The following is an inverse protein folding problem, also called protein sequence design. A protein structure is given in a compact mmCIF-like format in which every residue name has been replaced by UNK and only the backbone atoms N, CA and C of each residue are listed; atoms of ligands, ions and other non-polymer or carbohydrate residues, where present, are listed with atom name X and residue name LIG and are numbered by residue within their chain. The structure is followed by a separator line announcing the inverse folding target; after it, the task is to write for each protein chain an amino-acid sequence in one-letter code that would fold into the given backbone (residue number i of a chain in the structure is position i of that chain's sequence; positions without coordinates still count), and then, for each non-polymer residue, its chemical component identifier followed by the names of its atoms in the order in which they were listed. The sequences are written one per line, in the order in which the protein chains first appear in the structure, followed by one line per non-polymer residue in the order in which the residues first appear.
data_IF_843937721885
#
_entry.id   IF_843937721885
#
_cell.length_a   1.000
_cell.length_b   1.000
_cell.length_c   1.000
_cell.angle_alpha   90.00
_cell.angle_beta   90.00
_cell.angle_gamma   90.00
#
_symmetry.space_group_name_H-M   'P 1'
#
loop_
_entity.id
_entity.type
_entity.pdbx_description
1 polymer ?
#
# COMPACT_ATOMS: atom_id res chain seq x y z
N UNK A 1 22.41 -55.11 21.17
CA UNK A 1 22.08 -54.09 20.45
C UNK A 1 22.68 -52.63 20.83
N UNK A 2 24.08 -52.63 21.43
CA UNK A 2 24.40 -51.58 21.77
C UNK A 2 24.97 -50.50 20.90
N UNK A 3 25.06 -50.11 19.86
CA UNK A 3 25.50 -49.80 19.28
C UNK A 3 24.03 -48.31 18.29
N UNK A 4 23.12 -48.45 17.87
CA UNK A 4 22.29 -47.85 17.57
C UNK A 4 21.89 -46.34 17.82
N UNK A 5 22.43 -46.33 18.95
CA UNK A 5 22.80 -44.64 19.81
C UNK A 5 23.41 -43.93 18.55
N UNK A 6 24.90 -43.75 17.68
CA UNK A 6 25.13 -43.74 17.25
C UNK A 6 25.07 -42.84 15.77
N UNK A 7 23.26 -43.48 15.40
CA UNK A 7 23.28 -42.98 14.23
C UNK A 7 22.14 -41.86 14.06
N UNK A 8 22.91 -41.34 14.99
CA UNK A 8 22.42 -40.00 14.61
C UNK A 8 23.34 -38.72 13.59
N UNK A 9 22.41 -38.27 12.20
CA UNK A 9 23.19 -37.79 10.88
C UNK A 9 23.86 -36.42 11.39
N UNK A 10 24.16 -36.14 12.34
CA UNK A 10 25.01 -34.78 12.95
C UNK A 10 26.22 -35.73 13.95
N UNK A 11 26.25 -36.76 14.06
CA UNK A 11 27.40 -37.48 14.69
C UNK A 11 28.88 -37.26 13.78
N UNK A 12 29.68 -37.01 14.19
CA UNK A 12 30.76 -36.84 13.30
C UNK A 12 32.13 -37.69 14.05
N UNK A 13 32.22 -37.67 15.34
CA UNK A 13 33.26 -38.67 15.60
C UNK A 13 33.47 -38.29 17.18
N UNK A 14 33.68 -39.29 17.94
CA UNK A 14 33.83 -39.49 19.44
C UNK A 14 35.56 -38.97 19.46
N UNK A 15 35.62 -38.34 20.55
CA UNK A 15 36.98 -38.02 21.11
C UNK A 15 37.22 -38.52 22.31
N UNK A 16 37.57 -39.75 22.62
CA UNK A 16 37.68 -40.61 23.88
C UNK A 16 39.25 -41.43 23.36
N UNK A 17 40.17 -41.46 24.23
CA UNK A 17 41.31 -42.07 24.68
C UNK A 17 40.99 -43.35 25.10
N UNK A 18 39.46 -43.84 25.60
CA UNK A 18 38.96 -44.67 26.95
C UNK A 18 38.53 -46.01 25.51
N UNK A 19 38.69 -46.99 25.45
CA UNK A 19 37.46 -48.28 24.93
C UNK A 19 36.24 -47.91 24.98
N UNK A 20 35.39 -47.65 24.20
CA UNK A 20 34.01 -47.31 24.13
C UNK A 20 33.05 -48.25 24.59
N UNK A 21 33.63 -48.99 24.99
CA UNK A 21 32.65 -50.96 25.34
C UNK A 21 32.98 -50.71 26.96
N UNK A 22 33.26 -49.24 27.67
CA UNK A 22 32.94 -49.25 29.15
C UNK A 22 31.97 -48.53 29.67
N UNK A 23 31.07 -47.86 28.36
CA UNK A 23 30.45 -46.21 28.29
C UNK A 23 28.84 -46.85 28.40
N UNK A 24 28.29 -47.54 29.54
CA UNK A 24 27.08 -48.11 29.09
C UNK A 24 25.70 -48.35 30.52
N UNK A 25 25.10 -46.92 30.62
CA UNK A 25 23.70 -47.27 30.90
C UNK A 25 23.01 -47.87 30.28
N UNK A 26 22.50 -49.46 30.04
CA UNK A 26 21.56 -49.99 28.90
C UNK A 26 20.13 -49.95 29.44
N UNK A 27 19.69 -49.40 28.52
CA UNK A 27 17.64 -49.46 28.79
C UNK A 27 17.26 -50.77 28.70
N UNK A 28 16.77 -51.51 29.35
CA UNK A 28 15.79 -52.75 29.45
C UNK A 28 15.33 -52.97 28.15
N UNK A 29 14.89 -53.45 26.98
CA UNK A 29 14.56 -52.77 25.80
C UNK A 29 12.75 -53.43 26.40
N UNK A 30 12.89 -54.81 27.21
CA UNK A 30 11.71 -55.12 27.56
C UNK A 30 10.36 -54.07 28.43
N UNK A 31 11.50 -53.79 29.85
CA UNK A 31 10.99 -53.18 30.83
C UNK A 31 11.01 -51.41 30.66
N UNK A 32 11.64 -50.97 29.58
CA UNK A 32 12.17 -49.44 29.70
C UNK A 32 12.71 -48.67 30.61
N UNK A 33 13.41 -49.78 31.68
CA UNK A 33 13.64 -49.20 32.75
C UNK A 33 15.36 -49.39 32.54
N UNK A 34 16.09 -48.52 33.19
CA UNK A 34 17.43 -48.08 32.55
C UNK A 34 17.99 -49.05 33.91
N UNK A 35 19.34 -50.28 32.78
CA UNK A 35 19.22 -51.05 33.26
C UNK A 35 21.19 -50.72 33.59
N UNK A 36 20.91 -50.27 34.90
CA UNK A 36 22.49 -49.86 35.65
C UNK A 36 23.53 -50.71 35.54
N UNK A 37 23.73 -52.17 34.85
CA UNK A 37 24.42 -53.26 34.92
C UNK A 37 24.60 -53.60 33.21
N UNK A 38 25.35 -54.07 32.81
CA UNK A 38 25.39 -55.22 31.42
C UNK A 38 25.71 -56.50 32.21
N UNK A 39 25.17 -57.28 31.36
CA UNK A 39 25.18 -58.86 31.20
C UNK A 39 26.96 -59.17 30.97
N UNK A 40 27.76 -58.33 30.52
CA UNK A 40 28.88 -58.24 30.07
C UNK A 40 29.88 -58.67 31.37
N UNK A 41 29.53 -58.18 32.63
CA UNK A 41 29.85 -57.71 33.72
C UNK A 41 29.87 -58.76 35.30
N UNK A 42 28.19 -59.74 35.04
CA UNK A 42 28.09 -60.82 35.87
C UNK A 42 27.86 -60.58 37.28
N UNK A 43 27.11 -59.15 37.50
CA UNK A 43 27.56 -58.69 38.76
C UNK A 43 25.81 -58.33 39.32
N UNK A 44 25.49 -59.26 40.08
CA UNK A 44 23.69 -59.03 40.56
C UNK A 44 23.55 -57.81 40.97
N UNK A 45 22.27 -57.33 40.91
CA UNK A 45 21.94 -55.69 40.90
C UNK A 45 21.91 -55.09 42.57
N UNK A 46 22.14 -56.12 43.57
CA UNK A 46 22.22 -55.99 45.12
C UNK A 46 23.39 -55.94 45.47
N UNK A 47 25.00 -55.49 44.91
CA UNK A 47 26.04 -55.17 45.48
C UNK A 47 26.76 -54.30 45.66
N UNK A 48 25.68 -53.01 44.69
CA UNK A 48 26.40 -51.42 44.23
C UNK A 48 26.52 -50.63 45.23
N UNK A 49 25.73 -51.00 46.33
CA UNK A 49 25.67 -49.93 47.69
C UNK A 49 27.07 -50.50 48.90
N UNK A 50 27.33 -51.38 48.48
CA UNK A 50 28.31 -52.40 49.67
C UNK A 50 30.15 -52.06 49.01
N UNK A 51 29.68 -52.32 47.66
CA UNK A 51 30.72 -51.99 46.66
C UNK A 51 31.42 -50.62 47.02
N UNK A 52 32.90 -50.88 47.67
CA UNK A 52 33.58 -49.63 47.99
C UNK A 52 35.25 -49.62 46.84
N UNK A 53 34.78 -50.43 45.81
CA UNK A 53 36.12 -50.55 44.78
C UNK A 53 35.53 -50.06 43.82
N UNK A 54 36.19 -49.24 43.11
CA UNK A 54 35.94 -48.95 41.44
C UNK A 54 36.00 -49.70 40.28
N UNK A 55 34.35 -50.02 39.39
CA UNK A 55 34.57 -51.03 38.73
C UNK A 55 35.46 -50.91 37.82
N UNK A 56 36.43 -49.83 37.54
CA UNK A 56 37.24 -49.54 36.20
C UNK A 56 38.77 -49.44 36.58
N UNK A 57 38.98 -49.14 37.68
CA UNK A 57 40.52 -48.63 38.09
C UNK A 57 41.08 -50.05 39.24
N UNK A 58 39.76 -50.51 39.93
CA UNK A 58 40.28 -50.93 41.37
C UNK A 58 40.33 -50.48 42.04
N UNK A 59 40.28 -48.83 42.47
CA UNK A 59 41.22 -48.32 43.68
C UNK A 59 39.68 -48.24 44.43
N UNK A 60 40.19 -47.84 45.81
CA UNK A 60 38.25 -47.38 46.78
C UNK A 60 38.27 -46.26 46.35
N UNK A 61 36.82 -46.12 46.66
CA UNK A 61 35.78 -45.07 46.54
C UNK A 61 34.83 -44.67 47.56
N UNK A 62 34.73 -43.52 47.88
CA UNK A 62 34.11 -42.85 49.13
C UNK A 62 32.47 -42.86 48.86
N UNK A 63 32.37 -43.39 47.23
CA UNK A 63 30.90 -42.87 47.03
C UNK A 63 29.76 -44.29 46.38
N UNK A 64 28.81 -44.09 46.37
CA UNK A 64 27.65 -45.02 46.05
C UNK A 64 27.64 -45.44 44.55
N UNK A 65 28.43 -44.44 43.95
CA UNK A 65 28.44 -44.93 42.61
C UNK A 65 29.48 -45.76 42.43
N UNK A 66 29.36 -46.25 40.77
CA UNK A 66 30.37 -47.44 40.14
C UNK A 66 31.82 -47.29 40.05
N UNK A 67 31.91 -45.86 39.62
CA UNK A 67 33.08 -45.50 39.43
C UNK A 67 33.97 -44.69 40.36
N UNK A 68 34.97 -44.69 40.59
CA UNK A 68 35.84 -43.66 41.55
C UNK A 68 35.85 -42.05 40.93
N UNK A 69 36.14 -41.63 41.84
CA UNK A 69 35.69 -39.61 41.19
C UNK A 69 36.46 -39.68 39.63
N UNK A 70 37.96 -40.31 39.93
CA UNK A 70 38.34 -40.02 39.09
C UNK A 70 38.29 -40.10 37.47
N UNK A 71 37.95 -41.93 37.98
CA UNK A 71 37.33 -42.35 36.55
C UNK A 71 35.88 -41.52 35.90
N UNK A 72 34.87 -41.26 37.46
CA UNK A 72 33.79 -40.66 36.95
C UNK A 72 33.93 -39.28 36.31
N UNK A 73 35.19 -38.44 36.59
CA UNK A 73 35.33 -37.14 35.90
C UNK A 73 36.29 -37.63 33.92
N UNK A 74 36.98 -38.90 34.20
CA UNK A 74 37.49 -39.00 32.64
C UNK A 74 36.13 -39.10 31.90
N UNK A 75 35.46 -39.97 32.91
CA UNK A 75 34.07 -40.42 31.90
C UNK A 75 33.27 -38.98 31.23
N UNK A 76 33.77 -38.41 32.04
CA UNK A 76 32.55 -37.18 31.89
C UNK A 76 33.46 -35.95 31.20
N UNK A 77 34.62 -36.61 31.04
CA UNK A 77 35.42 -35.58 29.97
C UNK A 77 35.55 -36.04 28.72
N UNK A 78 34.64 -37.34 28.06
CA UNK A 78 34.74 -37.64 26.86
C UNK A 78 33.82 -36.77 26.35
N UNK A 79 33.97 -36.25 24.94
CA UNK A 79 33.85 -35.19 23.79
C UNK A 79 33.51 -35.59 22.88
N UNK A 80 32.20 -35.47 22.30
CA UNK A 80 31.54 -35.85 20.72
C UNK A 80 31.60 -34.07 19.79
N UNK A 81 32.15 -34.57 18.63
CA UNK A 81 31.94 -33.89 17.59
C UNK A 81 30.99 -33.60 17.03
N UNK A 82 30.21 -32.79 16.95
CA UNK A 82 28.92 -32.49 16.00
C UNK A 82 28.77 -31.71 15.09
N UNK A 83 28.01 -31.94 13.96
CA UNK A 83 27.62 -30.94 13.25
C UNK A 83 26.97 -30.04 12.95
N UNK A 84 26.89 -28.78 13.42
CA UNK A 84 25.86 -27.72 13.29
C UNK A 84 24.68 -28.05 12.63
N UNK A 85 23.39 -28.42 13.03
CA UNK A 85 22.44 -28.25 12.23
C UNK A 85 22.03 -26.87 11.08
N UNK A 86 21.99 -25.67 11.54
CA UNK A 86 21.79 -24.43 10.46
C UNK A 86 23.37 -24.51 9.57
N UNK A 87 24.33 -24.24 10.63
CA UNK A 87 25.75 -23.78 9.83
C UNK A 87 26.78 -24.76 9.37
N UNK A 88 26.58 -25.74 9.43
CA UNK A 88 27.37 -27.26 9.53
C UNK A 88 28.74 -27.15 9.91
N UNK A 89 28.88 -26.27 10.46
CA UNK A 89 30.31 -26.33 11.35
C UNK A 89 30.39 -27.48 12.86
N UNK A 90 31.55 -28.10 12.49
CA UNK A 90 31.69 -28.59 13.43
C UNK A 90 32.41 -27.69 15.08
N UNK A 91 31.84 -28.94 15.96
CA UNK A 91 31.65 -28.73 17.44
C UNK A 91 31.87 -29.44 18.62
N UNK A 92 32.18 -29.68 19.76
CA UNK A 92 32.75 -30.22 21.05
C UNK A 92 31.10 -30.35 21.81
N UNK A 93 30.94 -31.61 22.17
CA UNK A 93 29.91 -31.29 23.70
C UNK A 93 30.03 -32.87 23.98
N UNK A 94 30.18 -32.48 25.68
CA UNK A 94 30.03 -33.23 26.51
C UNK A 94 29.54 -34.62 25.95
N UNK A 95 29.75 -36.32 26.19
CA UNK A 95 28.99 -37.16 26.00
C UNK A 95 27.48 -36.98 26.66
N UNK A 96 28.01 -36.59 27.70
CA UNK A 96 26.91 -37.46 28.95
C UNK A 96 25.90 -36.60 28.41
N UNK A 97 26.76 -35.01 27.95
CA UNK A 97 24.75 -33.76 27.63
C UNK A 97 24.35 -34.12 26.21
N UNK A 98 25.14 -34.59 25.12
CA UNK A 98 24.60 -35.38 24.08
C UNK A 98 23.39 -36.24 24.35
N UNK A 99 23.75 -37.36 24.73
CA UNK A 99 22.85 -38.51 25.24
C UNK A 99 21.68 -37.96 26.41
N UNK A 100 22.12 -36.98 27.15
CA UNK A 100 20.96 -36.61 28.00
C UNK A 100 19.92 -35.93 26.92
N UNK A 101 20.46 -35.04 25.67
CA UNK A 101 19.28 -34.75 24.31
C UNK A 101 18.88 -35.53 24.02
N UNK A 102 19.70 -36.56 23.52
CA UNK A 102 19.22 -37.58 22.79
C UNK A 102 17.78 -38.35 22.86
N UNK A 103 18.08 -38.45 24.76
CA UNK A 103 16.79 -39.18 25.21
C UNK A 103 15.55 -38.40 25.72
N UNK A 104 15.59 -37.11 25.46
CA UNK A 104 14.65 -36.01 25.25
C UNK A 104 14.37 -36.13 24.10
N UNK A 105 14.71 -36.60 23.39
CA UNK A 105 13.85 -36.61 21.96
C UNK A 105 14.54 -35.63 20.93
N UNK A 106 16.04 -34.84 21.19
CA UNK A 106 16.39 -34.18 20.64
C UNK A 106 17.28 -34.40 19.66
N UNK A 107 16.55 -33.86 18.09
CA UNK A 107 17.31 -34.51 17.22
C UNK A 107 18.52 -33.28 16.37
N UNK A 108 18.43 -32.12 16.94
CA UNK A 108 18.97 -30.90 15.92
C UNK A 108 20.45 -30.51 16.83
N UNK A 109 21.49 -30.53 16.94
CA UNK A 109 22.23 -30.09 17.61
C UNK A 109 22.82 -28.78 16.92
N UNK A 110 23.57 -27.82 17.85
CA UNK A 110 23.76 -26.34 17.24
C UNK A 110 25.18 -25.94 18.20
N UNK A 111 26.06 -25.35 17.17
CA UNK A 111 27.46 -25.02 18.04
C UNK A 111 27.59 -23.83 18.71
N UNK A 112 26.13 -22.97 18.71
CA UNK A 112 25.81 -21.69 19.50
C UNK A 112 24.86 -21.65 19.49
N UNK A 113 24.13 -20.87 20.87
CA UNK A 113 22.66 -20.36 21.35
C UNK A 113 22.49 -19.52 20.14
N UNK A 114 23.18 -18.71 19.40
CA UNK A 114 22.85 -18.38 17.97
C UNK A 114 22.48 -19.20 16.86
N UNK A 115 22.50 -19.58 16.86
CA UNK A 115 22.77 -21.05 15.73
C UNK A 115 21.68 -21.17 15.95
N UNK A 116 21.12 -22.19 17.06
CA UNK A 116 19.84 -22.47 17.68
C UNK A 116 18.29 -21.94 17.68
N UNK A 117 19.02 -20.53 18.37
CA UNK A 117 17.37 -19.60 18.25
C UNK A 117 17.67 -18.95 16.61
N UNK A 118 18.54 -18.55 15.55
CA UNK A 118 18.04 -18.91 14.50
C UNK A 118 17.27 -19.80 13.53
N UNK A 119 17.64 -20.85 13.89
CA UNK A 119 17.42 -22.46 13.64
C UNK A 119 15.81 -22.32 14.18
N UNK A 120 15.74 -22.35 14.98
CA UNK A 120 14.24 -22.44 15.62
C UNK A 120 12.97 -20.82 15.46
N UNK A 121 13.77 -19.98 14.99
CA UNK A 121 13.15 -18.89 14.31
C UNK A 121 12.69 -19.01 12.86
N UNK A 122 12.97 -19.98 11.98
CA UNK A 122 12.59 -20.58 10.84
C UNK A 122 12.01 -21.63 10.94
N UNK A 123 11.93 -22.93 11.96
CA UNK A 123 11.13 -23.76 11.77
C UNK A 123 10.11 -23.61 12.54
N UNK A 124 9.75 -22.80 13.11
CA UNK A 124 8.80 -22.71 14.14
C UNK A 124 7.86 -20.81 13.43
N UNK A 125 8.67 -20.65 12.32
CA UNK A 125 7.59 -19.47 11.51
C UNK A 125 6.37 -20.02 11.46
N UNK A 126 5.59 -19.00 11.57
CA UNK A 126 4.12 -18.86 10.86
C UNK A 126 4.46 -18.68 9.40
N UNK A 127 3.74 -18.70 8.42
CA UNK A 127 3.39 -18.65 6.87
C UNK A 127 2.64 -17.51 7.11
N UNK A 128 2.97 -16.71 6.42
CA UNK A 128 1.88 -15.31 5.97
C UNK A 128 1.05 -15.87 5.40
N UNK A 129 -0.67 -15.57 5.56
CA UNK A 129 -1.83 -15.41 5.27
C UNK A 129 -1.97 -15.33 3.99
N UNK A 130 -0.56 -14.48 3.26
CA UNK A 130 -1.48 -13.97 1.72
C UNK A 130 -0.31 -14.49 0.82
N UNK A 131 0.46 -14.50 1.13
CA UNK A 131 2.31 -14.59 0.28
C UNK A 131 2.65 -16.52 0.82
N UNK A 132 2.17 -16.86 1.57
CA UNK A 132 2.93 -18.24 2.43
C UNK A 132 4.34 -18.27 2.61
N UNK A 133 5.50 -17.24 2.67
CA UNK A 133 6.52 -16.50 3.37
C UNK A 133 6.64 -17.10 4.92
N UNK A 134 7.41 -17.83 4.68
CA UNK A 134 7.51 -17.84 6.87
C UNK A 134 8.40 -16.42 7.25
N UNK A 135 7.75 -16.28 8.43
CA UNK A 135 7.85 -15.23 9.28
C UNK A 135 8.21 -15.27 10.32
N UNK A 136 9.17 -15.04 10.59
CA UNK A 136 10.37 -15.16 11.94
C UNK A 136 9.99 -14.40 12.70
N UNK A 137 10.01 -14.64 14.15
CA UNK A 137 9.83 -13.41 15.09
C UNK A 137 8.41 -12.83 15.25
N UNK A 138 7.16 -13.03 14.82
CA UNK A 138 6.26 -12.13 14.87
C UNK A 138 5.15 -13.13 14.95
N UNK A 139 5.21 -13.83 16.69
CA UNK A 139 4.07 -14.37 16.58
C UNK A 139 2.26 -14.02 16.47
N UNK A 140 1.94 -12.60 16.67
CA UNK A 140 0.91 -12.04 16.42
C UNK A 140 1.01 -11.76 14.74
N UNK A 141 1.57 -11.38 13.88
CA UNK A 141 1.27 -10.66 12.65
C UNK A 141 0.74 -12.07 11.65
N UNK A 142 -0.20 -11.73 10.97
CA UNK A 142 -0.58 -12.45 9.77
C UNK A 142 -0.05 -12.33 8.70
N UNK A 143 0.95 -11.11 8.55
CA UNK A 143 0.97 -10.70 7.45
C UNK A 143 2.76 -10.72 7.18
N UNK A 144 3.82 -11.34 6.13
CA UNK A 144 4.97 -10.75 6.78
C UNK A 144 5.29 -9.40 6.62
N UNK A 145 4.75 -8.57 5.55
CA UNK A 145 5.12 -7.27 5.38
C UNK A 145 3.22 -6.22 5.17
N UNK A 146 4.03 -4.71 5.48
CA UNK A 146 2.73 -3.94 4.95
C UNK A 146 1.97 -3.91 3.76
N UNK A 147 3.04 -4.69 2.77
CA UNK A 147 2.43 -4.99 1.59
C UNK A 147 1.35 -5.85 1.21
N UNK A 148 2.18 -7.50 1.86
CA UNK A 148 1.10 -8.15 1.88
C UNK A 148 -0.35 -7.61 3.12
N UNK A 149 -0.20 -7.63 4.11
CA UNK A 149 -1.59 -6.46 4.52
C UNK A 149 -2.21 -6.12 3.85
N UNK A 150 -1.73 -5.17 3.30
CA UNK A 150 -2.16 -3.92 2.18
C UNK A 150 -2.88 -4.47 0.94
N UNK A 151 -2.09 -5.48 0.36
CA UNK A 151 -2.91 -6.31 -0.60
C UNK A 151 -4.21 -7.48 -0.16
N UNK A 152 -4.05 -7.81 0.69
CA UNK A 152 -4.46 -8.77 1.15
C UNK A 152 -6.12 -8.08 1.66
N UNK A 153 -6.13 -6.91 2.22
CA UNK A 153 -6.94 -5.52 2.46
C UNK A 153 -7.82 -5.37 0.95
N UNK A 154 -7.37 -5.04 0.09
CA UNK A 154 -7.50 -5.16 -1.39
C UNK A 154 -7.97 -6.49 -1.95
N UNK A 155 -7.93 -7.06 -1.87
CA UNK A 155 -8.41 -8.20 -3.06
C UNK A 155 -9.40 -8.73 -2.11
N UNK A 156 -10.16 -8.76 -1.27
CA UNK A 156 -11.34 -8.98 -0.42
C UNK A 156 -12.73 -8.02 -0.83
N UNK A 157 -12.01 -6.45 -1.48
CA UNK A 157 -13.15 -5.36 -2.03
C UNK A 157 -14.20 -6.07 -2.97
N UNK A 158 -14.62 -5.26 -3.03
CA UNK A 158 -16.06 -5.53 -4.27
C UNK A 158 -15.32 -4.71 -5.74
N UNK A 159 -15.25 -5.15 -6.68
CA UNK A 159 -14.76 -4.10 -7.76
C UNK A 159 -16.10 -3.62 -8.47
N UNK A 160 -16.19 -2.22 -8.17
CA UNK A 160 -16.96 -0.99 -8.54
C UNK A 160 -16.08 -0.37 -10.31
N UNK A 161 -17.60 0.40 -10.69
CA UNK A 161 -17.57 0.81 -12.15
C UNK A 161 -17.11 2.28 -11.66
N UNK A 162 -16.68 3.06 -12.48
CA UNK A 162 -16.46 4.11 -12.02
C UNK A 162 -17.61 4.84 -12.77
N UNK A 163 -18.42 5.67 -12.33
CA UNK A 163 -19.72 6.79 -12.86
C UNK A 163 -19.18 7.37 -14.29
N UNK A 164 -17.87 7.84 -14.04
CA UNK A 164 -17.36 9.03 -14.74
C UNK A 164 -16.82 8.67 -16.65
N UNK A 165 -16.24 7.24 -15.93
CA UNK A 165 -15.05 6.89 -17.19
C UNK A 165 -15.90 5.32 -17.63
N UNK A 166 -17.13 4.88 -16.50
CA UNK A 166 -17.20 3.33 -16.52
C UNK A 166 -15.92 2.41 -16.68
N UNK A 167 -14.79 3.08 -15.84
CA UNK A 167 -13.49 1.72 -15.62
C UNK A 167 -13.63 0.90 -14.24
N UNK A 168 -13.60 0.01 -14.51
CA UNK A 168 -13.66 -1.00 -13.43
C UNK A 168 -12.66 -0.38 -12.55
N UNK A 169 -12.52 -0.87 -11.25
CA UNK A 169 -11.61 -0.20 -10.29
C UNK A 169 -12.15 -1.14 -8.81
N UNK A 170 -10.40 -1.28 -8.11
CA UNK A 170 -10.63 -1.81 -6.54
C UNK A 170 -10.96 -0.44 -5.84
N UNK A 171 -12.48 0.28 -5.24
CA UNK A 171 -12.47 1.23 -3.97
C UNK A 171 -11.20 1.07 -2.85
N UNK A 172 -10.26 1.99 -2.39
CA UNK A 172 -9.20 2.08 -1.61
C UNK A 172 -10.30 2.56 -0.29
N UNK A 173 -11.56 3.03 -0.41
CA UNK A 173 -12.45 3.16 0.38
C UNK A 173 -14.15 2.73 0.59
N UNK A 174 -14.64 1.92 1.35
CA UNK A 174 -16.29 1.56 1.12
C UNK A 174 -17.46 2.85 0.46
N UNK A 175 -16.56 3.97 1.15
CA UNK A 175 -16.93 5.71 0.32
C UNK A 175 -16.43 6.06 -1.14
N UNK A 176 -15.12 5.34 -1.52
CA UNK A 176 -14.95 5.76 -2.69
C UNK A 176 -15.87 4.92 -4.19
N UNK A 177 -15.93 6.41 -4.73
CA UNK A 177 -17.30 5.97 -5.84
C UNK A 177 -16.59 6.12 -7.33
N UNK A 178 -15.98 6.84 -7.20
CA UNK A 178 -14.67 7.08 -8.37
C UNK A 178 -12.92 5.99 -8.64
N UNK A 179 -12.89 5.93 -9.96
CA UNK A 179 -11.63 5.25 -9.77
C UNK A 179 -10.39 5.97 -9.66
N UNK A 180 -10.54 7.53 -9.88
CA UNK A 180 -9.35 8.21 -9.82
C UNK A 180 -9.84 9.78 -9.27
N UNK A 181 -8.58 10.78 -9.25
CA UNK A 181 -8.94 12.09 -8.58
C UNK A 181 -9.30 12.62 -9.18
N UNK A 182 -9.01 12.68 -10.83
CA UNK A 182 -9.70 13.38 -11.89
C UNK A 182 -10.93 12.89 -12.54
N UNK A 183 -11.66 11.61 -11.98
CA UNK A 183 -12.67 11.58 -12.42
C UNK A 183 -13.85 12.27 -10.74
N UNK A 184 -13.07 11.91 -9.61
CA UNK A 184 -13.85 12.40 -8.41
C UNK A 184 -13.88 14.33 -8.56
N UNK A 185 -12.85 14.93 -9.12
CA UNK A 185 -13.15 16.26 -9.73
C UNK A 185 -13.80 16.40 -10.98
N UNK A 186 -13.96 16.05 -11.84
CA UNK A 186 -14.95 16.21 -12.99
C UNK A 186 -16.39 15.60 -12.16
N UNK A 187 -16.80 14.87 -11.87
CA UNK A 187 -18.03 14.49 -10.79
C UNK A 187 -18.39 16.06 -9.94
N UNK A 188 -17.48 16.44 -9.52
CA UNK A 188 -17.68 17.36 -8.63
C UNK A 188 -17.99 18.91 -9.55
N UNK A 189 -17.35 18.99 -10.34
CA UNK A 189 -17.11 20.06 -11.28
C UNK A 189 -19.04 19.82 -12.10
N UNK A 190 -19.45 18.90 -12.51
CA UNK A 190 -20.44 19.19 -12.59
C UNK A 190 -21.66 19.26 -11.85
N UNK A 191 -21.67 18.83 -10.10
CA UNK A 191 -22.53 18.86 -9.76
C UNK A 191 -22.24 20.79 -9.22
N UNK A 192 -21.32 21.21 -8.99
CA UNK A 192 -21.26 22.80 -8.67
C UNK A 192 -21.38 23.80 -9.89
N UNK A 193 -21.96 22.99 -10.96
CA UNK A 193 -22.88 23.94 -12.10
C UNK A 193 -23.86 23.73 -11.90
N UNK A 194 -24.64 25.13 -11.65
CA UNK A 194 -26.42 25.30 -11.75
C UNK A 194 -26.88 24.96 -10.01
N UNK A 195 -28.29 24.57 -10.56
CA UNK A 195 -29.35 24.62 -9.23
C UNK A 195 -29.04 23.62 -8.24
N UNK A 196 -27.87 22.64 -8.56
CA UNK A 196 -27.63 21.84 -7.67
C UNK A 196 -26.49 22.00 -6.22
N UNK A 197 -25.94 23.63 -6.51
CA UNK A 197 -24.80 23.55 -5.77
C UNK A 197 -25.80 25.12 -4.99
N UNK A 198 -25.50 24.20 -3.63
CA UNK A 198 -25.68 25.58 -2.11
C UNK A 198 -25.32 26.97 -2.56
N UNK A 199 -24.10 26.95 -2.92
CA UNK A 199 -23.73 28.55 -3.08
C UNK A 199 -24.37 28.91 -4.75
N UNK A 200 -25.04 28.28 -5.07
CA UNK A 200 -24.96 28.98 -6.42
C UNK A 200 -26.78 29.92 -5.69
N UNK A 201 -26.68 31.13 -5.56
CA UNK A 201 -27.70 31.63 -5.25
C UNK A 201 -28.89 32.47 -6.20
N UNK A 202 -28.67 32.64 -7.65
CA UNK A 202 -29.31 33.16 -8.23
C UNK A 202 -29.45 33.19 -9.66
N UNK A 203 -28.82 31.66 -10.20
CA UNK A 203 -29.28 30.90 -11.43
C UNK A 203 -28.13 31.15 -12.52
N UNK A 204 -27.41 31.89 -12.76
CA UNK A 204 -26.26 32.10 -13.52
C UNK A 204 -25.14 32.85 -12.96
N UNK A 205 -23.93 32.65 -13.22
CA UNK A 205 -23.27 33.13 -13.22
C UNK A 205 -22.94 34.15 -14.42
N UNK A 206 -23.60 35.37 -14.02
CA UNK A 206 -23.76 36.21 -15.19
C UNK A 206 -22.45 35.81 -16.10
N UNK A 207 -21.17 36.09 -15.38
CA UNK A 207 -20.01 36.34 -16.20
C UNK A 207 -19.99 34.75 -17.05
N UNK A 208 -20.25 33.99 -16.80
CA UNK A 208 -19.94 32.65 -17.07
C UNK A 208 -20.60 32.25 -18.82
N UNK A 209 -22.18 32.74 -18.71
CA UNK A 209 -23.20 33.10 -19.98
C UNK A 209 -22.24 34.05 -20.87
N UNK A 210 -22.52 35.49 -20.42
CA UNK A 210 -21.39 36.29 -20.68
C UNK A 210 -20.02 36.21 -21.61
N UNK A 211 -19.27 34.95 -20.93
CA UNK A 211 -17.92 34.77 -21.26
C UNK A 211 -18.09 33.67 -22.56
N UNK A 212 -19.00 33.42 -22.48
CA UNK A 212 -18.76 31.73 -23.77
C UNK A 212 -19.69 32.43 -25.21
N UNK A 213 -20.69 33.77 -24.44
CA UNK A 213 -21.27 34.82 -25.61
C UNK A 213 -20.73 34.92 -26.39
N UNK A 214 -19.27 35.72 -25.64
CA UNK A 214 -18.71 36.91 -26.41
C UNK A 214 -17.57 36.30 -27.80
N UNK A 215 -16.80 35.27 -27.74
CA UNK A 215 -16.53 34.91 -29.50
C UNK A 215 -17.61 34.84 -29.90
N UNK A 216 -18.85 34.44 -29.84
CA UNK A 216 -20.30 34.56 -31.01
C UNK A 216 -20.36 35.81 -31.32
N UNK A 217 -20.52 37.10 -30.53
CA UNK A 217 -20.34 38.29 -31.20
C UNK A 217 -19.53 38.88 -31.81
N UNK A 218 -18.03 38.26 -31.80
CA UNK A 218 -16.97 38.36 -32.25
C UNK A 218 -16.81 38.18 -33.55
N UNK A 219 -16.93 37.22 -33.50
CA UNK A 219 -17.38 36.41 -34.78
C UNK A 219 -18.19 37.27 -35.92
N UNK A 220 -19.56 37.17 -35.31
CA UNK A 220 -21.00 37.79 -35.53
C UNK A 220 -20.25 38.95 -36.50
N UNK A 221 -19.66 39.96 -35.41
CA UNK A 221 -19.58 41.15 -36.00
C UNK A 221 -18.32 41.43 -36.90
N UNK A 222 -17.45 40.24 -36.59
CA UNK A 222 -16.13 39.96 -37.89
C UNK A 222 -14.88 40.55 -37.60
N UNK A 223 -14.93 40.56 -35.72
CA UNK A 223 -13.51 41.03 -35.07
C UNK A 223 -12.82 42.68 -35.59
N UNK A 224 -14.54 43.79 -35.36
CA UNK A 224 -14.26 45.21 -35.91
C UNK A 224 -16.09 46.06 -35.12
N UNK A 225 -15.12 46.82 -34.77
CA UNK A 225 -15.84 47.50 -33.95
C UNK A 225 -17.65 48.08 -34.60
N UNK A 226 -18.82 47.87 -34.52
CA UNK A 226 -19.33 48.13 -35.43
C UNK A 226 -20.02 49.64 -35.90
N UNK A 227 -19.32 49.91 -34.95
CA UNK A 227 -19.82 51.98 -35.19
C UNK A 227 -18.57 51.98 -36.36
N UNK A 228 -17.29 52.36 -35.56
CA UNK A 228 -16.39 52.90 -36.44
C UNK A 228 -15.03 52.09 -37.50
N UNK A 229 -15.39 50.68 -37.31
CA UNK A 229 -15.16 49.54 -37.99
C UNK A 229 -13.26 49.15 -38.04
N UNK A 230 -13.31 49.85 -36.71
CA UNK A 230 -11.69 49.53 -35.77
C UNK A 230 -11.68 48.19 -35.72
N UNK A 231 -10.58 47.72 -36.33
CA UNK A 231 -10.53 46.06 -35.83
C UNK A 231 -9.71 45.68 -34.67
N UNK A 232 -10.03 44.44 -34.60
CA UNK A 232 -9.30 43.49 -33.32
C UNK A 232 -7.75 43.82 -33.30
N UNK A 233 -6.92 44.54 -32.06
CA UNK A 233 -6.05 43.96 -31.82
C UNK A 233 -5.92 43.74 -30.07
N UNK A 234 -4.85 43.49 -30.13
CA UNK A 234 -4.35 42.88 -28.60
C UNK A 234 -3.61 43.57 -28.04
N UNK A 235 -3.31 44.15 -26.59
CA UNK A 235 -2.42 44.59 -25.98
C UNK A 235 -1.67 43.83 -25.12
N UNK A 236 -0.74 43.71 -24.42
CA UNK A 236 -0.36 42.99 -23.27
C UNK A 236 -0.27 43.74 -22.69
N UNK A 237 -0.96 43.60 -21.28
CA UNK A 237 -0.86 44.22 -19.97
C UNK A 237 -0.45 43.55 -18.65
N UNK A 238 0.52 43.52 -17.45
CA UNK A 238 0.71 43.08 -16.40
C UNK A 238 -0.52 43.50 -15.58
N UNK A 239 -1.24 42.37 -14.92
CA UNK A 239 -2.54 42.80 -14.26
C UNK A 239 -2.26 41.60 -12.89
N UNK A 240 -2.15 42.11 -11.66
CA UNK A 240 -1.91 41.17 -10.37
C UNK A 240 -0.43 40.52 -11.02
N UNK A 241 0.48 41.30 -11.57
CA UNK A 241 1.68 39.87 -11.34
C UNK A 241 1.85 39.28 -12.65
N UNK A 242 0.39 39.10 -13.27
CA UNK A 242 0.68 38.30 -14.30
C UNK A 242 0.55 39.04 -15.41
N UNK A 243 1.07 38.72 -17.05
CA UNK A 243 0.82 39.48 -18.34
C UNK A 243 -0.70 38.77 -19.02
N UNK A 244 -1.26 39.73 -19.15
CA UNK A 244 -2.72 38.92 -19.75
C UNK A 244 -2.68 39.97 -21.38
N UNK A 245 -3.09 39.26 -22.23
CA UNK A 245 -3.75 39.86 -23.43
C UNK A 245 -5.19 40.28 -23.08
N UNK A 246 -5.50 41.58 -23.76
CA UNK A 246 -6.79 42.68 -23.51
C UNK A 246 -6.95 43.05 -25.19
N UNK A 247 -7.91 42.55 -25.41
CA UNK A 247 -8.99 43.00 -26.41
C UNK A 247 -9.24 44.44 -26.33
N UNK A 248 -8.83 45.47 -27.63
CA UNK A 248 -9.24 46.82 -27.62
C UNK A 248 -10.93 47.14 -27.88
N UNK A 249 -11.34 45.74 -28.06
CA UNK A 249 -13.21 45.86 -28.54
C UNK A 249 -13.62 45.01 -27.44
N UNK A 250 -14.76 45.53 -26.80
CA UNK A 250 -15.78 45.16 -25.73
C UNK A 250 -16.87 44.96 -26.44
N UNK A 251 -18.02 43.90 -25.50
CA UNK A 251 -19.26 43.75 -26.00
C UNK A 251 -19.75 44.76 -25.24
N UNK A 252 -21.25 45.10 -25.48
CA UNK A 252 -21.76 46.02 -24.89
C UNK A 252 -23.67 45.38 -24.69
N UNK A 253 -24.52 45.27 -23.89
CA UNK A 253 -25.60 45.12 -23.93
C UNK A 253 -26.26 46.18 -24.14
N UNK A 254 -27.25 46.63 -25.51
CA UNK A 254 -28.27 47.70 -25.94
C UNK A 254 -29.21 47.63 -24.88
N UNK A 255 -30.11 47.29 -24.09
CA UNK A 255 -31.03 47.57 -23.25
C UNK A 255 -30.62 47.32 -22.28
N UNK A 256 -29.00 47.61 -21.67
CA UNK A 256 -28.27 47.54 -20.16
C UNK A 256 -28.76 46.71 -19.52
N UNK A 257 -29.48 45.89 -19.88
CA UNK A 257 -29.92 44.37 -18.80
C UNK A 257 -29.11 43.24 -18.67
N UNK A 258 -28.22 43.76 -17.72
CA UNK A 258 -27.24 42.51 -17.68
C UNK A 258 -27.07 40.98 -18.10
N UNK A 259 -28.32 41.03 -17.34
CA UNK A 259 -28.84 39.68 -17.10
C UNK A 259 -29.47 38.70 -18.65
N UNK A 260 -29.74 39.56 -19.83
CA UNK A 260 -29.71 39.48 -20.99
C UNK A 260 -28.53 39.28 -21.86
N UNK A 261 -28.29 38.35 -21.82
CA UNK A 261 -27.26 37.88 -22.46
C UNK A 261 -27.20 37.48 -23.81
N UNK A 262 -28.84 37.42 -24.48
CA UNK A 262 -29.25 37.06 -26.09
C UNK A 262 -28.16 37.77 -26.92
N UNK A 263 -28.01 37.45 -27.99
CA UNK A 263 -26.60 37.84 -29.24
C UNK A 263 -27.80 38.93 -29.68
N UNK A 264 -29.19 38.69 -29.32
CA UNK A 264 -30.35 40.40 -30.04
C UNK A 264 -29.43 41.98 -29.33
N UNK A 265 -29.35 41.45 -27.76
CA UNK A 265 -28.98 42.19 -27.31
C UNK A 265 -27.68 43.17 -27.20
N UNK A 266 -26.38 42.49 -27.84
CA UNK A 266 -24.87 42.24 -27.50
C UNK A 266 -25.00 42.86 -28.96
N UNK A 267 -23.40 44.00 -28.36
CA UNK A 267 -22.93 44.46 -30.08
C UNK A 267 -21.40 44.55 -29.52
N UNK A 268 -20.68 44.47 -30.44
CA UNK A 268 -19.31 44.46 -30.33
C UNK A 268 -18.54 46.27 -30.44
N UNK A 269 -17.80 46.62 -29.45
CA UNK A 269 -17.23 48.34 -29.95
C UNK A 269 -16.39 48.57 -29.40
N UNK A 270 -15.33 48.79 -30.12
CA UNK A 270 -13.97 49.71 -30.05
C UNK A 270 -14.11 50.29 -28.29
N UNK A 271 -13.20 50.49 -27.61
CA UNK A 271 -13.30 51.41 -25.82
C UNK A 271 -14.00 52.80 -26.23
N UNK A 272 -13.35 53.45 -27.00
CA UNK A 272 -14.00 55.27 -27.62
C UNK A 272 -15.40 55.10 -27.52
N UNK A 273 -15.56 54.22 -28.71
CA UNK A 273 -17.60 53.75 -29.28
C UNK A 273 -18.07 53.82 -27.94
N UNK A 274 -17.56 52.81 -26.76
CA UNK A 274 -18.27 52.25 -25.94
C UNK A 274 -18.58 53.05 -25.04
N UNK A 275 -17.34 54.05 -24.45
CA UNK A 275 -17.35 54.98 -23.56
C UNK A 275 -18.62 56.58 -23.81
N UNK A 276 -18.60 56.73 -25.60
CA UNK A 276 -19.56 57.47 -25.61
C UNK A 276 -21.05 57.44 -25.61
N UNK A 277 -21.29 55.83 -25.91
CA UNK A 277 -22.43 55.22 -25.77
C UNK A 277 -22.79 55.04 -24.35
N UNK A 278 -21.74 54.62 -23.30
CA UNK A 278 -22.04 54.82 -21.90
C UNK A 278 -22.41 56.24 -21.32
N UNK A 279 -21.76 57.46 -21.80
CA UNK A 279 -21.68 58.96 -21.24
C UNK A 279 -23.31 59.49 -22.04
N UNK A 280 -23.94 59.16 -22.95
CA UNK A 280 -24.94 59.41 -23.58
C UNK A 280 -25.99 59.20 -22.93
N UNK A 281 -27.52 60.09 -22.24
CA UNK A 281 -28.10 59.66 -21.85
C UNK A 281 -29.17 59.03 -22.64
N UNK A 282 -28.99 59.25 -24.16
CA UNK A 282 -29.52 58.16 -25.03
C UNK A 282 -28.81 57.70 -26.14
N UNK A 283 -28.97 56.49 -26.31
CA UNK A 283 -27.93 55.83 -27.41
C UNK A 283 -27.54 56.77 -28.79
N UNK A 284 -26.49 57.09 -29.10
CA UNK A 284 -26.53 58.09 -30.39
C UNK A 284 -26.25 57.29 -31.43
N UNK A 285 -26.51 55.47 -30.97
CA UNK A 285 -26.49 55.09 -32.47
C UNK A 285 -28.26 54.23 -32.06
N UNK A 286 -29.11 54.89 -32.66
CA UNK A 286 -30.26 54.17 -32.63
C UNK A 286 -30.76 52.71 -33.48
N UNK A 287 -29.75 52.73 -34.08
CA UNK A 287 -29.55 51.24 -35.19
C UNK A 287 -29.21 50.00 -34.61
N UNK A 288 -28.92 50.30 -33.51
CA UNK A 288 -27.94 48.81 -32.75
C UNK A 288 -29.19 48.15 -32.82
N UNK A 289 -30.69 48.34 -32.44
CA UNK A 289 -31.51 46.89 -32.48
C UNK A 289 -31.65 46.17 -33.51
N UNK A 290 -32.08 47.11 -34.82
CA UNK A 290 -31.87 46.42 -35.61
C UNK A 290 -30.70 45.84 -36.24
N UNK A 291 -29.63 46.38 -36.50
CA UNK A 291 -28.49 45.81 -36.59
C UNK A 291 -28.38 44.23 -36.07
N UNK A 292 -28.38 44.23 -34.73
CA UNK A 292 -27.80 42.94 -34.09
C UNK A 292 -28.44 41.60 -34.29
N UNK A 293 -30.10 42.12 -34.39
CA UNK A 293 -31.47 41.32 -34.86
C UNK A 293 -30.82 40.85 -36.17
N UNK A 294 -30.96 41.59 -37.11
CA UNK A 294 -30.21 41.55 -38.35
C UNK A 294 -29.64 40.71 -38.53
N UNK A 295 -28.59 40.97 -37.82
CA UNK A 295 -26.84 40.15 -37.70
C UNK A 295 -26.91 39.09 -37.28
N UNK A 296 -27.79 38.32 -36.26
CA UNK A 296 -28.09 37.10 -35.52
C UNK A 296 -28.82 36.41 -36.61
N UNK A 297 -30.00 36.71 -37.55
CA UNK A 297 -30.69 36.28 -37.98
C UNK A 297 -29.45 35.51 -39.66
N UNK A 298 -28.95 36.17 -39.97
CA UNK A 298 -27.77 36.03 -40.81
C UNK A 298 -26.85 35.26 -40.42
N UNK A 299 -26.86 34.98 -39.32
CA UNK A 299 -25.71 33.75 -39.06
C UNK A 299 -25.93 32.33 -39.35
N UNK A 300 -24.37 31.31 -39.84
CA UNK A 300 -24.56 30.25 -40.19
C UNK A 300 -25.33 29.69 -38.99
N UNK A 301 -25.98 27.89 -39.42
CA UNK A 301 -26.40 26.86 -38.59
C UNK A 301 -25.80 26.79 -37.54
N UNK A 302 -24.63 26.28 -37.38
CA UNK A 302 -23.63 26.06 -36.41
C UNK A 302 -23.68 27.60 -35.39
N UNK A 303 -23.93 28.16 -35.89
CA UNK A 303 -23.48 29.73 -34.58
C UNK A 303 -25.01 29.63 -34.10
N UNK A 304 -26.13 29.09 -34.78
CA UNK A 304 -27.47 29.38 -34.37
C UNK A 304 -27.66 28.33 -32.97
N UNK A 305 -26.89 27.15 -33.58
CA UNK A 305 -27.09 26.21 -32.59
C UNK A 305 -26.17 26.44 -31.65
N UNK A 306 -24.96 26.50 -31.69
CA UNK A 306 -24.32 26.81 -30.23
C UNK A 306 -24.91 28.49 -29.69
N UNK A 307 -25.61 29.58 -30.39
CA UNK A 307 -26.50 29.99 -29.41
C UNK A 307 -27.33 29.50 -28.52
N UNK A 308 -28.30 28.99 -29.03
CA UNK A 308 -29.14 28.12 -28.88
C UNK A 308 -29.25 27.03 -27.27
N UNK A 309 -27.69 26.79 -27.58
CA UNK A 309 -27.25 25.59 -26.76
C UNK A 309 -27.09 26.05 -25.69
N UNK A 310 -26.10 27.70 -25.25
CA UNK A 310 -25.63 28.22 -24.42
C UNK A 310 -27.14 28.59 -24.04
N UNK A 311 -28.22 29.19 -24.39
CA UNK A 311 -29.88 29.85 -24.34
C UNK A 311 -30.21 28.91 -23.36
N UNK A 312 -30.39 27.29 -24.16
CA UNK A 312 -30.79 26.48 -22.76
C UNK A 312 -30.36 26.17 -21.65
N UNK A 313 -28.77 26.42 -21.73
CA UNK A 313 -28.12 25.91 -20.51
C UNK A 313 -28.51 26.53 -19.70
N UNK A 314 -28.56 28.23 -20.04
CA UNK A 314 -28.38 29.30 -19.02
C UNK A 314 -29.60 30.04 -18.75
N UNK A 315 -30.44 29.80 -19.96
CA UNK A 315 -31.90 30.17 -19.70
C UNK A 315 -32.54 30.21 -17.85
N UNK A 316 -32.99 30.82 -17.41
CA UNK A 316 -33.55 29.88 -15.80
C UNK A 316 -35.04 29.65 -16.38
N UNK A 317 -34.46 27.94 -16.19
CA UNK A 317 -36.05 27.05 -16.29
C UNK A 317 -36.85 27.44 -15.33
N UNK A 318 -38.17 28.85 -15.85
CA UNK A 318 -39.02 28.97 -15.45
C UNK A 318 -39.53 27.03 -15.35
N UNK A 319 -39.10 27.33 -13.90
CA UNK A 319 -40.25 25.63 -13.20
C UNK A 319 -41.93 26.26 -13.17
N UNK A 320 -42.46 25.78 -14.44
CA UNK A 320 -43.79 26.22 -14.56
C UNK A 320 -44.60 25.34 -13.07
N UNK A 321 -44.76 26.56 -12.20
CA UNK A 321 -45.18 26.23 -10.93
C UNK A 321 -47.00 25.58 -11.28
#
# INVERSE_FOLDING_TARGET
MAIDYLKSKQLVAIKSELPLSIVFSLVNEATKKRIVYGQATGLSAQKSKSNKICVRCGNPKGGNGLLCLACYQKLRSIRVVLRCTLCGKEHEKYLYDYRKALNRGQEDFYCSKACSQKHHAVKHARSCTYCGQPMPGKRRNKYCSETCRTASRLSKRPVKICPICEAEFIPRSSRAQFCSRECASAAHSERMVGLGNSHYQDGMSYAMWFTQMRPLILERDGHKCVVCGLQEAFTRITWNGQDVQRSNLVIHHLNEAVLDNTPENLVTLCQPCHMIHHKSKSTPYLWFGSYAVEKSLSMTSRWKAATISLRKRFSPTTVSS
#
